data_IF_474804441675
#
_entry.id   IF_474804441675
#
_cell.length_a   1.000
_cell.length_b   1.000
_cell.length_c   1.000
_cell.angle_alpha   90.00
_cell.angle_beta   90.00
_cell.angle_gamma   90.00
#
_symmetry.space_group_name_H-M   'P 1'
#
loop_
_entity.id
_entity.type
_entity.pdbx_description
1 polymer ?
#
# COMPACT_ATOMS: atom_id res chain seq x y z
N UNK A 1 -2.33 -13.55 -4.15
CA UNK A 1 -3.12 -13.92 -5.59
C UNK A 1 -2.85 -12.91 -6.56
N UNK A 2 -1.45 -13.32 -6.91
CA UNK A 2 -0.48 -12.21 -8.10
C UNK A 2 -0.63 -12.92 -9.00
N UNK A 3 -0.37 -14.25 -9.06
CA UNK A 3 -0.01 -15.52 -9.68
C UNK A 3 -0.73 -16.10 -10.24
N UNK A 4 -2.09 -15.80 -10.60
CA UNK A 4 -3.68 -15.90 -11.19
C UNK A 4 -3.70 -15.04 -12.44
N UNK A 5 -2.67 -13.73 -12.53
CA UNK A 5 -2.90 -13.15 -13.61
C UNK A 5 -2.13 -13.29 -14.48
N UNK A 6 -1.66 -14.34 -15.27
CA UNK A 6 -0.56 -13.67 -16.20
C UNK A 6 -0.81 -12.82 -17.22
N UNK A 7 0.05 -11.12 -17.37
CA UNK A 7 0.01 -10.17 -18.41
C UNK A 7 -0.72 -9.08 -17.80
N UNK A 8 -0.53 -9.11 -16.29
CA UNK A 8 -1.31 -7.72 -15.64
C UNK A 8 0.15 -7.14 -15.55
N UNK A 9 0.04 -5.51 -15.76
CA UNK A 9 0.93 -4.70 -14.99
C UNK A 9 2.03 -5.03 -14.07
N UNK A 10 0.87 -5.37 -12.95
CA UNK A 10 1.38 -5.88 -11.55
C UNK A 10 2.13 -7.18 -11.31
N UNK A 11 1.34 -7.80 -12.22
CA UNK A 11 2.00 -10.04 -12.53
C UNK A 11 3.44 -9.54 -13.08
N UNK A 12 3.55 -8.85 -14.34
CA UNK A 12 4.79 -8.41 -15.00
C UNK A 12 5.67 -7.65 -14.19
N UNK A 13 5.79 -6.91 -13.53
CA UNK A 13 6.23 -6.08 -12.20
C UNK A 13 6.49 -6.67 -11.50
N UNK A 14 5.88 -7.69 -10.41
CA UNK A 14 6.43 -8.92 -9.45
C UNK A 14 7.06 -9.92 -10.27
N UNK A 15 7.33 -10.34 -11.24
CA UNK A 15 8.19 -10.66 -11.83
C UNK A 15 9.42 -10.42 -12.54
N UNK A 16 9.44 -9.01 -12.48
CA UNK A 16 10.54 -8.24 -12.34
C UNK A 16 10.98 -7.97 -11.45
N UNK A 17 10.34 -7.51 -10.58
CA UNK A 17 10.87 -6.65 -9.13
C UNK A 17 11.53 -8.10 -8.50
N UNK A 18 11.00 -9.10 -8.56
CA UNK A 18 11.59 -10.60 -8.11
C UNK A 18 12.95 -10.77 -9.04
N UNK A 19 13.03 -10.76 -10.17
CA UNK A 19 13.93 -11.12 -10.90
C UNK A 19 15.59 -10.16 -10.73
N UNK A 20 14.89 -8.07 -10.26
CA UNK A 20 15.96 -7.44 -10.19
C UNK A 20 16.47 -7.89 -8.55
N UNK A 21 15.36 -8.09 -7.72
CA UNK A 21 16.01 -8.74 -6.16
C UNK A 21 17.12 -9.82 -6.24
N UNK A 22 16.85 -10.97 -7.07
CA UNK A 22 17.87 -12.09 -7.55
C UNK A 22 19.33 -11.19 -7.86
N UNK A 23 19.46 -10.61 -8.49
CA UNK A 23 20.80 -10.26 -9.11
C UNK A 23 21.28 -9.12 -8.14
N UNK A 24 20.77 -8.41 -7.31
CA UNK A 24 21.82 -7.99 -5.98
C UNK A 24 21.04 -7.50 -4.92
N UNK A 25 21.19 -8.51 -3.65
CA UNK A 25 21.04 -8.88 -2.44
C UNK A 25 21.04 -7.70 -1.25
N UNK A 26 22.01 -6.56 -2.07
CA UNK A 26 22.29 -5.26 -0.88
C UNK A 26 22.84 -3.90 -1.95
N UNK A 27 21.56 -3.29 -1.74
CA UNK A 27 21.68 -2.02 -2.23
C UNK A 27 20.42 -1.33 -2.52
N UNK A 28 20.15 0.19 -2.15
CA UNK A 28 19.06 0.51 -2.16
C UNK A 28 18.68 0.98 -3.76
N UNK A 29 17.21 0.97 -3.76
CA UNK A 29 16.64 1.73 -4.74
C UNK A 29 17.02 2.31 -6.25
N UNK A 30 18.06 1.84 -6.84
CA UNK A 30 18.68 2.52 -7.91
C UNK A 30 18.18 3.13 -8.83
N UNK A 31 16.21 2.27 -9.10
CA UNK A 31 16.13 2.80 -10.39
C UNK A 31 14.45 3.93 -9.65
N UNK A 32 14.92 4.22 -8.59
CA UNK A 32 13.15 4.69 -7.59
C UNK A 32 12.13 4.08 -7.96
N UNK A 33 11.83 2.54 -8.01
CA UNK A 33 11.03 2.02 -7.49
C UNK A 33 11.43 0.91 -6.61
N UNK A 34 10.10 1.15 -5.36
CA UNK A 34 9.98 0.66 -4.56
C UNK A 34 9.49 -0.78 -4.47
N UNK A 35 8.01 -1.21 -5.03
CA UNK A 35 8.03 -1.91 -5.37
C UNK A 35 6.41 -2.23 -5.68
N UNK A 36 5.54 -3.39 -5.61
CA UNK A 36 4.07 -3.22 -5.31
C UNK A 36 3.33 -3.52 -4.21
N UNK A 37 2.46 -2.49 -4.15
CA UNK A 37 1.32 -2.20 -2.79
C UNK A 37 1.36 -3.49 -1.99
N UNK A 38 0.53 -4.21 -2.44
CA UNK A 38 0.60 -5.76 -2.15
C UNK A 38 1.70 -6.67 -1.45
N UNK A 39 3.25 -6.58 -1.93
CA UNK A 39 4.18 -7.33 -1.36
C UNK A 39 4.91 -6.08 -0.88
N UNK A 40 4.51 -5.11 0.08
CA UNK A 40 5.43 -3.82 0.62
C UNK A 40 4.96 -4.60 2.55
N UNK A 41 3.82 -5.52 2.32
CA UNK A 41 3.69 -5.68 3.63
C UNK A 41 2.77 -6.72 3.76
N UNK A 42 2.56 -7.35 5.03
CA UNK A 42 1.72 -8.90 5.40
C UNK A 42 0.24 -8.16 6.20
N UNK A 43 -0.23 -9.10 6.63
CA UNK A 43 -1.06 -9.45 7.83
C UNK A 43 -1.19 -10.59 7.95
N UNK A 44 -0.83 -10.78 9.26
CA UNK A 44 -0.85 -12.28 9.61
C UNK A 44 -2.19 -12.48 9.71
N UNK A 45 -3.49 -11.95 10.02
CA UNK A 45 -5.01 -12.77 10.19
C UNK A 45 -5.41 -12.49 8.56
N UNK A 46 -5.89 -13.59 8.23
CA UNK A 46 -6.10 -14.36 6.97
C UNK A 46 -7.63 -13.33 6.29
N UNK A 47 -8.52 -13.24 7.47
CA UNK A 47 -10.12 -12.57 7.30
C UNK A 47 -9.78 -10.77 6.96
N UNK A 48 -8.47 -10.77 8.14
CA UNK A 48 -8.64 -8.85 7.84
C UNK A 48 -7.59 -8.80 6.66
N UNK A 49 -6.57 -9.47 6.11
CA UNK A 49 -6.13 -9.54 5.42
C UNK A 49 -7.36 -9.39 3.97
N UNK A 50 -7.82 -10.06 3.88
CA UNK A 50 -9.09 -10.30 2.59
C UNK A 50 -9.73 -9.21 2.79
N UNK A 51 -10.66 -8.97 4.13
CA UNK A 51 -11.34 -7.37 4.50
C UNK A 51 -10.65 -5.98 3.54
N UNK A 52 -9.44 -5.70 4.07
CA UNK A 52 -8.80 -4.69 3.63
C UNK A 52 -7.92 -4.90 1.91
N UNK A 53 -7.68 -6.03 1.43
CA UNK A 53 -7.49 -5.66 0.15
C UNK A 53 -8.68 -5.47 -1.29
N UNK A 54 -10.21 -6.35 -0.13
CA UNK A 54 -11.62 -5.61 -0.59
C UNK A 54 -11.57 -3.88 -0.21
N UNK A 55 -11.41 -3.92 1.26
CA UNK A 55 -11.15 -2.17 0.65
C UNK A 55 -10.51 -1.24 -0.05
N UNK A 56 -9.57 -1.97 -0.12
CA UNK A 56 -8.39 -0.62 -0.77
C UNK A 56 -8.66 -1.14 -2.51
N UNK A 57 -9.37 -2.49 -3.25
CA UNK A 57 -9.66 -2.56 -4.29
C UNK A 57 -8.24 -2.83 -5.20
N UNK A 58 -8.67 -3.57 -6.41
CA UNK A 58 -7.27 -4.15 -6.84
C UNK A 58 -6.60 -2.92 -7.31
N UNK A 59 -7.08 -1.84 -8.09
CA UNK A 59 -6.55 -0.79 -8.59
C UNK A 59 -5.36 -0.29 -7.68
N UNK A 60 -5.62 0.02 -6.42
CA UNK A 60 -4.47 0.12 -5.15
C UNK A 60 -3.62 -0.71 -4.81
N UNK A 61 -4.02 -1.55 -4.84
CA UNK A 61 -3.30 -3.30 -4.54
C UNK A 61 -2.59 -3.57 -5.30
N UNK A 62 -2.67 -3.29 -6.93
CA UNK A 62 -1.98 -3.50 -7.80
C UNK A 62 -0.88 -2.17 -8.25
N UNK A 63 -1.02 -1.21 -7.37
CA UNK A 63 -0.11 -0.09 -7.10
C UNK A 63 1.06 -0.02 -7.27
N UNK A 64 2.23 0.48 -8.34
CA UNK A 64 3.14 0.57 -8.08
C UNK A 64 3.74 1.82 -7.88
N UNK A 65 4.86 1.24 -6.62
CA UNK A 65 5.61 2.76 -5.93
C UNK A 65 6.61 2.61 -6.24
N UNK A 66 6.85 4.08 -6.37
CA UNK A 66 8.16 4.77 -6.87
C UNK A 66 8.61 6.22 -5.32
N UNK A 67 9.70 6.54 -5.72
CA UNK A 67 10.30 7.09 -5.10
C UNK A 67 10.12 8.67 -5.19
N UNK A 68 9.89 9.52 -6.41
CA UNK A 68 9.72 10.49 -6.77
C UNK A 68 9.02 10.68 -8.41
N UNK A 69 8.71 11.89 -8.47
CA UNK A 69 7.87 12.22 -9.98
C UNK A 69 8.60 11.77 -11.05
N UNK A 70 9.83 11.76 -11.09
CA UNK A 70 11.06 11.33 -12.31
C UNK A 70 10.60 9.90 -12.49
N UNK A 71 11.14 9.49 -11.85
CA UNK A 71 10.99 8.05 -11.73
C UNK A 71 9.14 7.51 -12.22
N UNK A 72 8.05 8.30 -11.46
CA UNK A 72 6.71 8.29 -11.86
C UNK A 72 6.71 8.34 -13.14
N UNK A 73 6.94 9.40 -14.06
CA UNK A 73 6.92 9.56 -15.27
C UNK A 73 6.96 9.24 -16.14
N UNK A 74 8.99 8.15 -15.78
CA UNK A 74 9.62 7.26 -16.62
C UNK A 74 8.90 5.72 -16.38
N UNK A 75 8.05 5.64 -15.78
CA UNK A 75 7.42 4.14 -15.75
C UNK A 75 5.95 4.43 -16.86
N UNK A 76 5.48 5.53 -17.23
CA UNK A 76 4.57 5.63 -18.15
C UNK A 76 4.43 7.11 -19.14
N UNK A 77 4.98 6.53 -20.22
CA UNK A 77 5.66 7.92 -20.89
C UNK A 77 4.67 7.72 -22.34
N UNK A 78 3.83 8.78 -22.59
CA UNK A 78 3.16 8.86 -23.84
C UNK A 78 4.25 9.67 -25.12
N UNK A 79 3.68 8.85 -26.31
CA UNK A 79 3.99 9.66 -27.74
C UNK A 79 3.63 10.93 -27.96
N UNK A 80 3.67 11.62 -29.21
CA UNK A 80 3.38 12.15 -29.04
C UNK A 80 1.58 12.71 -29.48
N UNK A 81 1.16 11.76 -30.17
CA UNK A 81 -0.25 11.62 -30.12
C UNK A 81 -1.10 11.53 -28.27
N UNK A 82 -0.73 11.34 -28.02
CA UNK A 82 -1.00 11.01 -26.49
C UNK A 82 -1.07 9.20 -26.55
N UNK A 83 -0.67 8.49 -26.81
CA UNK A 83 -0.92 6.50 -26.75
C UNK A 83 0.09 6.32 -26.05
N UNK A 84 0.18 5.24 -24.98
CA UNK A 84 1.34 4.92 -24.49
C UNK A 84 2.42 4.51 -25.28
N UNK A 85 3.75 4.82 -25.04
CA UNK A 85 4.87 4.79 -26.01
C UNK A 85 5.58 3.55 -25.23
N UNK A 86 5.12 2.22 -26.06
CA UNK A 86 5.74 0.79 -25.66
C UNK A 86 7.48 0.61 -25.66
N UNK A 87 8.31 1.84 -25.96
CA UNK A 87 9.72 1.55 -26.23
C UNK A 87 10.00 1.69 -24.99
N UNK A 88 9.29 2.60 -24.20
CA UNK A 88 9.82 2.46 -22.36
C UNK A 88 9.67 2.27 -21.12
N UNK A 89 10.86 2.21 -20.30
CA UNK A 89 11.47 1.27 -19.55
C UNK A 89 10.48 -0.08 -19.05
N UNK A 90 9.17 0.57 -18.68
CA UNK A 90 8.47 -0.78 -17.45
C UNK A 90 7.44 -1.67 -19.37
N UNK A 91 7.36 -1.54 -20.61
CA UNK A 91 6.54 -2.37 -21.35
C UNK A 91 8.00 -2.91 -22.56
N UNK A 92 9.03 -1.97 -22.17
CA UNK A 92 10.32 -2.59 -22.93
C UNK A 92 10.49 -3.93 -22.53
N UNK A 93 11.02 -3.41 -21.01
CA UNK A 93 11.29 -4.95 -20.09
C UNK A 93 10.29 -5.76 -19.95
N UNK A 94 9.36 -5.46 -20.11
CA UNK A 94 8.06 -6.29 -19.85
C UNK A 94 8.13 -7.38 -21.37
N UNK A 95 8.65 -6.88 -22.73
CA UNK A 95 8.67 -7.31 -24.37
C UNK A 95 9.87 -7.93 -24.54
N UNK A 96 11.09 -7.67 -23.55
CA UNK A 96 12.06 -8.65 -23.39
C UNK A 96 11.78 -9.58 -22.82
N UNK A 97 11.06 -10.01 -21.52
CA UNK A 97 10.28 -11.33 -21.41
C UNK A 97 9.38 -11.94 -22.44
N UNK A 98 9.22 -11.44 -23.52
CA UNK A 98 8.18 -11.73 -24.25
C UNK A 98 6.74 -11.49 -23.69
N UNK A 99 6.49 -10.39 -23.23
CA UNK A 99 5.13 -10.44 -22.52
C UNK A 99 4.78 -8.49 -22.58
N UNK A 100 3.14 -8.82 -22.85
CA UNK A 100 2.70 -7.93 -23.19
C UNK A 100 2.01 -7.23 -21.65
N UNK A 101 2.00 -5.73 -21.36
CA UNK A 101 1.07 -5.53 -20.19
C UNK A 101 0.10 -4.45 -20.95
N UNK A 102 -1.30 -5.14 -20.60
CA UNK A 102 -2.38 -4.56 -20.98
C UNK A 102 -3.22 -4.11 -20.27
N UNK A 103 -3.51 -2.25 -20.13
CA UNK A 103 -4.19 -1.77 -19.31
C UNK A 103 -3.77 -1.00 -18.87
N UNK A 104 -4.17 -0.30 -18.33
CA UNK A 104 -4.00 1.19 -17.36
C UNK A 104 -3.32 0.40 -16.02
N UNK A 105 -2.53 0.86 -15.19
CA UNK A 105 -1.77 0.37 -14.12
C UNK A 105 -1.79 1.80 -13.09
N UNK A 106 -1.43 1.71 -11.80
CA UNK A 106 -1.81 2.91 -10.73
C UNK A 106 -0.23 3.26 -10.66
N UNK A 107 0.10 4.34 -10.42
CA UNK A 107 1.43 4.37 -10.01
C UNK A 107 1.23 5.56 -8.60
N UNK A 108 2.18 5.18 -7.66
CA UNK A 108 2.16 5.88 -5.94
C UNK A 108 3.41 6.28 -6.09
N UNK A 109 3.38 8.30 -6.36
CA UNK A 109 4.56 8.44 -5.88
C UNK A 109 5.08 9.20 -4.46
N UNK A 110 5.85 8.44 -3.77
CA UNK A 110 5.85 9.38 -2.02
C UNK A 110 6.39 10.32 -2.02
N UNK A 111 7.16 11.17 -3.24
CA UNK A 111 7.19 12.32 -2.78
C UNK A 111 5.94 13.31 -2.83
N UNK A 112 4.88 12.99 -3.87
CA UNK A 112 3.91 13.60 -3.73
C UNK A 112 2.68 12.96 -2.75
N UNK A 113 3.15 12.51 -1.80
CA UNK A 113 1.97 11.89 -0.58
C UNK A 113 2.38 13.08 0.57
N UNK A 114 1.41 13.23 1.01
CA UNK A 114 0.85 14.16 1.91
C UNK A 114 1.27 13.38 3.37
N UNK A 115 2.24 13.29 4.13
CA UNK A 115 2.61 12.23 4.86
C UNK A 115 2.03 12.52 6.40
N UNK A 116 2.03 11.29 6.94
CA UNK A 116 1.37 11.70 8.80
C UNK A 116 2.50 12.31 9.12
N UNK A 117 2.55 13.22 10.06
CA UNK A 117 3.19 14.12 10.84
C UNK A 117 3.14 14.14 12.34
N UNK A 118 2.17 12.92 12.71
CA UNK A 118 1.56 12.71 13.86
C UNK A 118 2.94 11.83 14.98
N UNK A 119 3.08 11.60 16.12
CA UNK A 119 3.81 10.76 16.25
C UNK A 119 3.96 9.15 16.19
N UNK A 120 4.96 8.75 16.48
CA UNK A 120 5.40 7.36 16.54
C UNK A 120 4.94 6.37 17.88
N UNK A 121 4.54 5.57 17.76
CA UNK A 121 4.50 4.49 18.79
C UNK A 121 6.27 4.01 19.85
N UNK A 122 6.34 5.40 20.45
CA UNK A 122 7.61 4.57 21.31
C UNK A 122 8.62 4.16 20.19
N UNK A 123 9.24 3.06 21.06
CA UNK A 123 10.56 2.37 20.28
C UNK A 123 10.04 1.16 19.38
N UNK A 124 8.83 1.21 19.06
CA UNK A 124 8.45 0.48 17.98
C UNK A 124 8.97 -0.46 17.37
N UNK A 125 9.32 -1.12 16.74
CA UNK A 125 10.43 -1.93 15.58
C UNK A 125 9.44 -1.54 14.06
N UNK A 126 8.34 -1.92 14.46
CA UNK A 126 7.38 -1.67 13.24
C UNK A 126 7.15 0.09 12.77
N UNK A 127 7.45 0.96 13.52
CA UNK A 127 7.20 1.89 13.35
C UNK A 127 5.85 2.57 13.47
N UNK A 128 4.89 1.64 14.19
CA UNK A 128 3.44 1.90 14.24
C UNK A 128 3.20 3.52 14.84
N UNK A 129 1.68 3.97 14.35
CA UNK A 129 1.24 5.52 14.43
C UNK A 129 0.74 5.65 15.90
N UNK A 130 1.11 6.55 16.64
CA UNK A 130 0.79 7.12 17.51
C UNK A 130 -1.15 7.75 17.33
N UNK A 131 -2.00 7.02 17.27
CA UNK A 131 -3.45 7.67 17.38
C UNK A 131 -3.77 6.99 18.90
N UNK A 132 -4.65 8.10 18.88
CA UNK A 132 -5.60 8.12 20.49
C UNK A 132 -6.52 6.91 20.19
N UNK A 133 -7.36 6.36 20.63
CA UNK A 133 -8.49 4.79 20.93
C UNK A 133 -9.20 5.68 20.32
N UNK A 134 -10.34 5.51 19.48
CA UNK A 134 -11.64 6.29 19.23
C UNK A 134 -13.03 6.17 20.84
N UNK A 135 -13.27 7.23 20.41
CA UNK A 135 -14.33 7.28 21.99
C UNK A 135 -15.48 7.46 21.58
N UNK A 136 -16.81 6.25 22.42
CA UNK A 136 -17.93 6.91 22.16
C UNK A 136 -18.32 8.44 23.07
N UNK A 137 -19.73 8.63 22.66
CA UNK A 137 -20.00 9.94 23.21
C UNK A 137 -19.77 9.53 25.21
N UNK A 138 -20.14 8.38 25.67
CA UNK A 138 -19.71 7.80 27.08
C UNK A 138 -18.51 8.10 27.71
N UNK A 139 -17.47 8.78 26.32
CA UNK A 139 -16.02 7.96 26.88
C UNK A 139 -15.66 6.90 26.57
N UNK A 140 -15.73 6.06 26.30
CA UNK A 140 -15.42 4.76 26.50
C UNK A 140 -15.19 4.51 25.23
N UNK A 141 -14.09 3.15 25.26
CA UNK A 141 -13.51 2.93 23.61
C UNK A 141 -15.06 1.62 23.05
N UNK A 142 -14.97 2.04 21.99
CA UNK A 142 -16.16 1.14 21.35
C UNK A 142 -15.80 0.12 21.59
N UNK A 143 -16.96 -1.65 21.50
CA UNK A 143 -16.45 -2.22 21.89
C UNK A 143 -15.92 -3.17 20.59
N UNK A 144 -15.33 -4.30 20.58
CA UNK A 144 -14.84 -4.83 19.41
C UNK A 144 -13.91 -3.83 18.65
N UNK A 145 -13.57 -3.26 19.03
CA UNK A 145 -12.29 -2.00 18.02
C UNK A 145 -10.81 -2.77 18.44
N UNK A 146 -9.99 -3.10 17.45
CA UNK A 146 -9.60 -4.15 17.49
C UNK A 146 -7.73 -3.21 16.96
N UNK A 147 -8.10 -1.42 16.62
CA UNK A 147 -6.96 -1.08 16.28
C UNK A 147 -7.00 -0.19 14.65
N UNK A 148 -5.77 0.42 14.44
CA UNK A 148 -6.06 1.10 13.08
C UNK A 148 -5.60 0.21 11.94
N UNK A 149 -5.89 0.05 10.61
CA UNK A 149 -5.60 -0.69 9.86
C UNK A 149 -4.22 -0.62 9.24
N UNK A 150 -3.57 0.84 9.40
CA UNK A 150 -2.59 1.08 9.22
C UNK A 150 -1.18 0.61 10.01
N UNK A 151 -1.54 0.46 11.33
CA UNK A 151 -0.80 -0.04 12.27
C UNK A 151 -0.66 -1.58 12.24
N UNK A 152 -1.68 -2.51 11.58
CA UNK A 152 -1.71 -3.78 11.53
C UNK A 152 -1.35 -4.08 10.12
N UNK A 153 -0.22 -3.40 9.11
CA UNK A 153 0.61 -4.10 8.34
C UNK A 153 1.69 -4.11 8.78
N UNK A 154 2.23 -5.69 8.90
CA UNK A 154 3.36 -5.87 9.28
C UNK A 154 4.28 -5.25 7.82
N UNK A 155 5.39 -4.43 7.60
CA UNK A 155 5.99 -4.02 6.63
C UNK A 155 7.33 -5.21 6.76
N UNK A 156 7.41 -5.38 5.46
CA UNK A 156 8.63 -6.40 5.39
C UNK A 156 10.51 -5.65 5.87
N UNK A 157 11.27 -6.27 6.55
CA UNK A 157 12.11 -5.88 6.80
C UNK A 157 13.18 -5.32 5.75
N UNK A 158 12.95 -5.80 4.51
CA UNK A 158 14.11 -5.52 3.15
C UNK A 158 13.05 -3.83 3.13
N UNK A 159 12.26 -3.67 3.45
CA UNK A 159 11.45 -2.58 3.48
C UNK A 159 11.50 -1.61 4.87
N UNK A 160 11.41 -1.85 5.67
CA UNK A 160 10.96 -1.34 7.06
C UNK A 160 12.68 -0.10 6.91
N UNK A 161 13.57 -0.32 6.42
CA UNK A 161 14.92 0.68 6.18
C UNK A 161 14.44 1.87 4.78
N UNK A 162 13.05 1.37 4.49
CA UNK A 162 13.02 2.61 3.10
C UNK A 162 12.76 3.97 3.51
N UNK A 163 13.05 4.50 3.09
CA UNK A 163 12.69 6.19 3.61
C UNK A 163 12.86 7.20 2.04
N UNK A 164 12.05 7.78 2.46
CA UNK A 164 11.57 9.12 1.48
C UNK A 164 12.80 10.62 1.45
N UNK A 165 12.94 11.32 1.19
CA UNK A 165 14.16 12.36 0.97
C UNK A 165 13.66 12.99 2.30
N UNK A 166 12.63 13.28 2.82
CA UNK A 166 12.83 13.45 4.47
C UNK A 166 12.84 12.97 5.30
N UNK A 167 13.38 11.94 5.24
CA UNK A 167 13.60 10.64 6.27
C UNK A 167 12.29 9.90 6.55
N UNK A 168 11.04 10.15 6.22
CA UNK A 168 9.73 9.07 6.27
C UNK A 168 10.02 8.23 5.96
N UNK A 169 9.29 6.71 6.50
CA UNK A 169 9.08 5.15 6.20
C UNK A 169 7.68 5.03 5.59
N UNK A 170 7.55 4.06 4.77
CA UNK A 170 6.46 3.47 3.91
C UNK A 170 4.98 3.51 5.20
N UNK A 171 4.70 3.63 6.59
CA UNK A 171 4.15 3.63 7.27
C UNK A 171 3.26 4.45 7.04
N UNK A 172 4.49 5.99 8.07
CA UNK A 172 3.77 7.70 7.54
C UNK A 172 3.50 8.07 6.31
N UNK A 173 4.00 7.06 4.73
CA UNK A 173 3.53 7.57 4.11
C UNK A 173 2.29 6.76 2.85
N UNK A 174 2.67 5.59 2.35
CA UNK A 174 2.19 4.74 1.85
C UNK A 174 0.73 4.00 2.18
N UNK A 175 1.14 3.52 3.64
CA UNK A 175 0.23 3.05 4.10
C UNK A 175 -0.83 3.83 5.03
N UNK A 176 -0.26 5.12 5.19
CA UNK A 176 -1.37 6.19 5.53
C UNK A 176 -1.92 6.33 5.14
N UNK A 177 -1.45 7.10 3.13
CA UNK A 177 -2.51 7.25 2.17
C UNK A 177 -3.59 6.36 2.16
N UNK A 178 -3.18 4.99 1.80
CA UNK A 178 -3.90 3.81 1.39
C UNK A 178 -5.03 3.96 2.89
N UNK A 179 -4.25 3.52 4.16
CA UNK A 179 -5.74 3.04 5.18
C UNK A 179 -6.18 4.59 6.06
N UNK A 180 -5.37 5.61 6.65
CA UNK A 180 -5.31 6.79 7.40
C UNK A 180 -5.53 6.20 8.67
N UNK A 181 -7.06 6.60 9.23
CA UNK A 181 -7.10 6.14 10.33
C UNK A 181 -8.29 5.44 10.40
N UNK A 182 -8.05 4.11 9.31
CA UNK A 182 -9.25 3.28 9.15
C UNK A 182 -9.34 2.24 10.47
N UNK A 183 -10.78 2.16 11.23
CA UNK A 183 -10.96 1.31 12.03
C UNK A 183 -10.96 -0.10 11.70
N UNK A 184 -10.77 -1.01 12.77
CA UNK A 184 -10.98 -2.41 12.53
C UNK A 184 -11.27 -2.78 13.44
N UNK A 185 -12.59 -3.73 13.32
CA UNK A 185 -13.60 -4.06 14.16
C UNK A 185 -14.00 -5.95 14.21
N UNK A 186 -13.97 -6.64 15.69
CA UNK A 186 -14.49 -7.52 15.21
C UNK A 186 -15.52 -7.94 14.70
N UNK A 187 -16.57 -7.61 14.75
CA UNK A 187 -17.90 -7.66 13.97
C UNK A 187 -18.36 -6.20 13.51
N UNK A 188 -19.68 -6.39 12.64
CA UNK A 188 -20.91 -5.62 12.04
C UNK A 188 -21.36 -4.76 13.00
N UNK A 189 -21.31 -5.67 14.10
CA UNK A 189 -22.59 -5.22 15.30
C UNK A 189 -21.61 -3.99 15.86
N UNK A 190 -20.69 -4.10 16.16
CA UNK A 190 -19.78 -3.57 16.71
C UNK A 190 -19.40 -2.27 16.00
N UNK A 191 -19.33 -2.36 14.85
CA UNK A 191 -18.38 -1.32 13.72
C UNK A 191 -19.98 -0.97 13.63
N UNK A 192 -21.01 -1.21 13.75
CA UNK A 192 -22.27 -0.27 13.62
C UNK A 192 -22.59 0.72 14.64
N UNK A 193 -22.20 0.25 16.18
CA UNK A 193 -22.18 0.80 17.63
C UNK A 193 -21.12 2.17 17.16
N UNK A 194 -20.23 1.56 16.81
CA UNK A 194 -19.23 2.75 16.43
C UNK A 194 -19.11 4.24 15.96
N UNK A 195 -20.57 3.65 15.02
CA UNK A 195 -20.62 4.47 13.87
C UNK A 195 -20.49 6.32 13.89
N UNK A 196 -20.67 6.77 15.28
CA UNK A 196 -20.64 7.86 15.87
C UNK A 196 -19.54 8.52 15.92
N UNK A 197 -18.26 7.72 16.19
CA UNK A 197 -16.29 7.84 16.28
C UNK A 197 -16.46 7.23 15.08
N UNK A 198 -16.69 7.12 13.99
CA UNK A 198 -15.59 6.76 12.67
C UNK A 198 -15.47 7.90 11.79
N UNK A 199 -14.19 8.68 11.88
CA UNK A 199 -13.72 9.23 11.03
C UNK A 199 -13.22 9.37 9.67
N UNK A 200 -12.58 8.40 8.86
CA UNK A 200 -11.91 8.11 7.46
C UNK A 200 -12.47 6.64 7.15
N UNK A 201 -13.29 5.81 8.34
CA UNK A 201 -13.53 4.66 7.37
C UNK A 201 -13.69 3.17 8.76
N UNK A 202 -14.23 1.99 8.21
CA UNK A 202 -14.40 0.90 8.96
C UNK A 202 -14.59 -0.20 8.72
N UNK A 203 -13.70 -1.31 9.22
CA UNK A 203 -14.17 -2.63 8.39
C UNK A 203 -14.00 -3.84 9.58
N UNK A 204 -15.12 -4.13 8.86
CA UNK A 204 -15.35 -5.58 10.23
C UNK A 204 -14.99 -6.92 9.74
N UNK A 205 -13.90 -7.75 10.82
CA UNK A 205 -13.83 -9.29 10.36
C UNK A 205 -14.99 -10.08 9.73
N UNK A 206 -15.98 -9.74 9.77
CA UNK A 206 -17.05 -10.55 9.50
C UNK A 206 -17.87 -10.01 8.04
N UNK A 207 -16.97 -9.37 7.44
CA UNK A 207 -16.57 -9.01 6.06
C UNK A 207 -17.82 -7.26 5.99
N UNK A 208 -17.86 -6.21 6.91
CA UNK A 208 -18.08 -4.78 7.24
C UNK A 208 -17.33 -4.28 6.53
N UNK A 209 -18.13 -2.89 5.74
CA UNK A 209 -17.06 -2.05 5.11
C UNK A 209 -17.97 -0.94 5.66
N UNK A 210 -17.32 0.39 5.47
CA UNK A 210 -17.93 1.34 6.36
C UNK A 210 -16.56 2.51 5.15
N UNK A 211 -16.84 3.17 3.86
CA UNK A 211 -15.99 4.44 3.71
C UNK A 211 -16.48 5.92 3.52
#
# INVERSE_FOLDING_TARGET
MIENRDGSAASILCELIRNFASERPHGGSRDGIIGVVALLGTICNIELSRILAKYLGEDQMLGIVCTNSETAFSLETYDKNGEVDLQNAVYAKAAELGKSISGEFRVICLEEISPYRGEIEGCDPQRKLAFPHPTLPSGEIPPGFMGYAVNMVDIDFDHLATRTTEGLGLRETLFYRLFGKLQVYDTREHMKQASVCIDHGAVSLDGGIIR
#
